data_IF_934870433706
#
_entry.id   IF_934870433706
#
_cell.length_a   1.000
_cell.length_b   1.000
_cell.length_c   1.000
_cell.angle_alpha   90.00
_cell.angle_beta   90.00
_cell.angle_gamma   90.00
#
_symmetry.space_group_name_H-M   'P 1'
#
loop_
_entity.id
_entity.type
_entity.pdbx_description
1 polymer ?
#
# COMPACT_ATOMS: atom_id res chain seq x y z
N UNK A 1 -18.91 47.75 -3.79
CA UNK A 1 -18.27 46.38 -3.38
C UNK A 1 -18.32 46.26 -1.71
N UNK A 2 -18.77 46.34 -0.81
CA UNK A 2 -18.42 45.98 -0.05
C UNK A 2 -19.36 44.86 0.65
N UNK A 3 -19.72 44.18 0.37
CA UNK A 3 -20.96 43.03 0.74
C UNK A 3 -20.36 41.40 0.27
N UNK A 4 -19.33 41.52 -0.91
CA UNK A 4 -18.89 40.69 -0.84
C UNK A 4 -17.75 40.16 -0.31
N UNK A 5 -16.74 41.27 0.18
CA UNK A 5 -15.61 41.06 0.83
C UNK A 5 -15.99 40.42 2.34
N UNK A 6 -17.54 40.51 2.93
CA UNK A 6 -17.66 39.97 4.37
C UNK A 6 -18.79 38.87 3.84
N UNK A 7 -18.74 38.27 2.74
CA UNK A 7 -19.77 37.29 2.67
C UNK A 7 -18.14 35.97 2.39
N UNK A 8 -17.49 36.25 1.99
CA UNK A 8 -15.79 35.25 2.00
C UNK A 8 -14.80 35.23 3.34
N UNK A 9 -15.35 36.24 4.23
CA UNK A 9 -14.73 36.05 5.21
C UNK A 9 -15.73 35.17 6.73
N UNK A 10 -17.14 35.58 6.24
CA UNK A 10 -17.84 34.42 6.87
C UNK A 10 -17.91 33.22 6.40
N UNK A 11 -17.68 32.51 4.93
CA UNK A 11 -17.39 31.42 5.06
C UNK A 11 -16.03 30.49 5.10
N UNK A 12 -15.34 31.86 5.36
CA UNK A 12 -13.72 31.06 5.77
C UNK A 12 -14.07 30.47 6.93
N UNK A 13 -14.82 31.55 7.60
CA UNK A 13 -15.16 31.07 9.49
C UNK A 13 -15.68 29.93 9.98
N UNK A 14 -16.80 29.70 8.62
CA UNK A 14 -17.62 28.70 9.19
C UNK A 14 -17.23 27.55 8.67
N UNK A 15 -15.91 27.38 7.59
CA UNK A 15 -15.13 26.04 7.29
C UNK A 15 -13.95 26.24 8.54
N UNK A 16 -13.54 27.25 9.13
CA UNK A 16 -12.94 26.75 10.08
C UNK A 16 -13.19 26.43 11.49
N UNK A 17 -14.46 26.66 11.95
CA UNK A 17 -15.11 25.95 12.83
C UNK A 17 -15.76 24.50 13.03
N UNK A 18 -15.83 23.95 11.41
CA UNK A 18 -16.13 23.13 11.58
C UNK A 18 -14.91 21.69 11.58
N UNK A 19 -13.75 22.40 11.98
CA UNK A 19 -13.18 20.89 12.21
C UNK A 19 -12.23 20.96 13.42
N UNK A 20 -12.20 22.21 13.86
CA UNK A 20 -11.16 21.71 15.38
C UNK A 20 -12.16 20.97 16.55
N UNK A 21 -11.56 19.99 16.72
CA UNK A 21 -12.14 18.89 17.86
C UNK A 21 -11.66 20.07 19.27
N UNK A 22 -12.73 19.40 19.96
CA UNK A 22 -12.61 20.86 21.08
C UNK A 22 -12.09 19.94 22.70
N UNK A 23 -10.31 19.79 22.73
CA UNK A 23 -10.14 19.10 23.86
C UNK A 23 -10.71 19.15 25.59
N UNK A 24 -11.08 18.48 26.05
CA UNK A 24 -12.14 18.54 26.97
C UNK A 24 -11.32 17.73 28.58
N UNK A 25 -9.84 16.98 28.01
CA UNK A 25 -9.02 16.64 28.66
C UNK A 25 -7.75 15.64 28.74
N UNK A 26 -7.55 15.34 29.53
CA UNK A 26 -6.16 14.16 29.28
C UNK A 26 -6.27 12.75 30.56
N UNK A 27 -5.96 11.67 30.01
CA UNK A 27 -5.56 10.75 30.27
C UNK A 27 -3.89 10.30 30.31
N UNK A 28 -3.36 9.50 31.39
CA UNK A 28 -2.44 9.05 31.37
C UNK A 28 -2.10 7.76 31.65
N UNK A 29 -1.45 6.35 30.99
CA UNK A 29 -1.84 5.22 32.04
C UNK A 29 -0.49 4.75 30.98
N UNK A 30 0.63 5.01 31.31
CA UNK A 30 2.00 4.33 30.24
C UNK A 30 1.79 5.40 29.05
N UNK A 31 1.09 5.49 28.41
CA UNK A 31 0.17 6.54 27.28
C UNK A 31 -0.12 7.84 27.43
N UNK A 32 -0.02 8.67 26.97
CA UNK A 32 -0.70 10.11 27.28
C UNK A 32 -1.60 10.74 26.11
N UNK A 33 -3.06 10.40 26.66
CA UNK A 33 -4.11 11.02 25.39
C UNK A 33 -4.72 12.38 25.55
N UNK A 34 -4.88 13.10 24.45
CA UNK A 34 -6.18 13.72 24.79
C UNK A 34 -7.42 13.21 23.80
N UNK A 35 -8.30 14.35 25.04
CA UNK A 35 -10.00 13.79 24.86
C UNK A 35 -10.56 14.61 24.39
N UNK A 36 -11.44 14.39 23.70
CA UNK A 36 -12.26 15.23 22.70
C UNK A 36 -13.96 14.87 22.79
N UNK A 37 -14.37 16.35 22.67
CA UNK A 37 -16.29 16.31 23.00
C UNK A 37 -16.78 15.64 21.91
N UNK A 38 -16.14 15.55 20.95
CA UNK A 38 -16.46 14.57 19.52
C UNK A 38 -17.14 12.88 20.49
N UNK A 39 -16.56 12.75 21.56
CA UNK A 39 -16.41 11.64 21.98
C UNK A 39 -15.25 10.85 22.13
N UNK A 40 -14.24 11.33 21.04
CA UNK A 40 -12.65 10.13 20.90
C UNK A 40 -11.64 10.47 21.81
N UNK A 41 -10.65 9.42 21.24
CA UNK A 41 -8.79 10.06 22.15
C UNK A 41 -8.21 9.97 20.77
N UNK A 42 -7.22 10.32 21.49
CA UNK A 42 -5.78 10.27 20.45
C UNK A 42 -4.98 10.13 21.43
N UNK A 43 -3.96 9.53 20.47
CA UNK A 43 -2.93 9.24 21.35
C UNK A 43 -1.57 10.07 21.14
N UNK A 44 -0.68 10.75 21.97
CA UNK A 44 0.34 11.68 21.82
C UNK A 44 1.26 11.59 22.05
N UNK A 45 1.47 10.63 22.85
CA UNK A 45 3.15 9.81 23.12
C UNK A 45 3.13 9.09 24.54
N UNK A 46 4.06 8.68 25.08
CA UNK A 46 4.53 7.73 26.20
C UNK A 46 5.20 8.40 26.78
N UNK A 47 5.69 8.20 28.47
CA UNK A 47 6.61 7.98 28.75
C UNK A 47 7.65 7.27 28.92
N UNK A 48 7.77 5.87 28.27
CA UNK A 48 8.21 5.27 27.99
C UNK A 48 9.52 5.60 27.25
N UNK A 49 10.94 5.68 27.40
CA UNK A 49 11.90 5.75 26.30
C UNK A 49 12.05 4.68 25.47
N UNK A 50 12.07 3.17 26.76
CA UNK A 50 12.20 1.98 25.73
C UNK A 50 10.71 0.80 25.71
N UNK A 51 10.46 0.46 25.11
CA UNK A 51 9.20 -0.62 24.92
C UNK A 51 9.36 -1.73 23.88
N UNK A 52 9.14 -2.22 24.43
CA UNK A 52 9.08 -4.15 23.97
C UNK A 52 7.79 -4.38 22.82
N UNK A 53 6.79 -3.76 23.74
CA UNK A 53 5.64 -3.96 22.86
C UNK A 53 4.65 -3.03 23.03
N UNK A 54 4.31 -2.53 21.59
CA UNK A 54 3.82 -0.97 21.82
C UNK A 54 2.01 -1.62 21.88
N UNK A 55 1.11 -1.36 22.65
CA UNK A 55 -0.31 -2.25 22.42
C UNK A 55 -1.29 -0.27 22.37
N UNK A 56 -1.58 -0.31 21.45
CA UNK A 56 -2.33 1.05 20.74
C UNK A 56 -3.94 -0.20 21.20
N UNK A 57 -4.48 0.71 22.29
CA UNK A 57 -5.72 -0.23 22.89
C UNK A 57 -6.97 0.37 22.02
N UNK A 58 -7.97 -0.23 21.65
CA UNK A 58 -9.58 -0.10 21.10
C UNK A 58 -9.65 1.22 21.41
N UNK A 59 -9.88 1.32 22.65
CA UNK A 59 -10.62 2.69 24.24
C UNK A 59 -9.50 3.07 24.83
N UNK A 60 -9.78 3.96 25.97
CA UNK A 60 -9.44 4.08 27.19
C UNK A 60 -11.01 4.43 27.28
N UNK A 61 -10.57 4.76 28.50
CA UNK A 61 -11.72 4.91 30.20
C UNK A 61 -11.56 6.34 31.06
N UNK A 62 -12.57 7.36 31.06
CA UNK A 62 -11.83 8.75 31.34
C UNK A 62 -13.20 9.07 31.78
N UNK A 63 -13.30 9.56 33.36
CA UNK A 63 -14.85 9.66 34.23
C UNK A 63 -15.79 8.78 33.32
N UNK A 64 -16.06 7.59 33.77
CA UNK A 64 -16.50 6.26 33.63
C UNK A 64 -17.09 5.99 32.39
N UNK A 65 -16.64 6.91 31.03
CA UNK A 65 -17.22 7.26 29.98
C UNK A 65 -16.01 5.74 28.89
N UNK A 66 -16.15 5.56 27.83
CA UNK A 66 -15.55 5.00 27.17
C UNK A 66 -14.90 5.72 26.01
N UNK A 67 -14.05 6.19 25.40
CA UNK A 67 -13.63 7.23 24.11
C UNK A 67 -12.35 6.40 23.20
N UNK A 68 -13.02 5.65 22.26
CA UNK A 68 -12.48 4.85 21.21
C UNK A 68 -10.84 5.50 21.00
N UNK A 69 -9.77 5.30 20.74
CA UNK A 69 -8.30 5.80 20.13
C UNK A 69 -8.41 5.21 18.85
N UNK A 70 -8.90 6.84 18.29
CA UNK A 70 -9.00 7.12 16.76
C UNK A 70 -7.79 7.62 16.14
N UNK A 71 -7.08 8.13 16.48
CA UNK A 71 -5.10 8.83 16.43
C UNK A 71 -4.68 8.55 16.62
N UNK A 72 -3.72 8.18 16.34
CA UNK A 72 -1.96 8.46 16.75
C UNK A 72 -1.35 9.88 16.72
N UNK A 73 -0.83 10.91 17.39
CA UNK A 73 -0.70 12.13 16.80
C UNK A 73 0.40 12.27 16.49
N UNK A 74 1.08 13.22 15.40
CA UNK A 74 1.73 12.94 14.97
C UNK A 74 3.37 13.63 15.97
N UNK A 75 4.69 12.77 15.60
CA UNK A 75 5.80 12.28 16.60
C UNK A 75 4.95 11.76 18.05
N UNK A 76 4.33 11.04 17.78
CA UNK A 76 3.77 10.43 19.31
C UNK A 76 4.58 9.34 20.06
N UNK A 77 5.14 8.69 18.67
CA UNK A 77 6.18 7.41 19.27
C UNK A 77 7.89 8.42 18.66
N UNK A 78 8.10 9.40 18.63
CA UNK A 78 9.38 9.64 17.64
C UNK A 78 10.56 9.91 18.23
N UNK A 79 11.60 8.50 17.82
CA UNK A 79 12.81 8.61 18.10
C UNK A 79 12.67 7.40 19.47
N UNK A 80 11.35 7.13 20.04
CA UNK A 80 11.45 5.89 21.04
C UNK A 80 11.93 4.30 20.42
N UNK A 81 12.55 3.44 21.34
CA UNK A 81 13.00 2.41 21.31
C UNK A 81 11.87 1.74 21.80
N UNK A 82 11.29 1.03 20.23
CA UNK A 82 10.18 0.49 20.55
C UNK A 82 10.49 -1.15 19.29
N UNK A 83 10.14 -1.90 20.11
CA UNK A 83 10.85 -3.52 19.16
C UNK A 83 9.45 -4.06 18.37
N UNK A 84 8.42 -3.89 18.90
CA UNK A 84 6.91 -4.24 18.21
C UNK A 84 5.62 -2.74 18.40
N UNK A 85 4.48 -3.03 17.44
CA UNK A 85 3.69 -2.14 17.67
C UNK A 85 2.58 -2.99 17.38
N UNK A 86 1.63 -2.97 17.75
CA UNK A 86 0.08 -3.18 17.92
C UNK A 86 -1.04 -2.51 17.90
N UNK A 87 -1.55 -2.59 17.04
CA UNK A 87 -3.39 -1.70 16.67
C UNK A 87 -4.14 -2.79 17.92
N UNK A 88 -5.21 -2.68 18.51
CA UNK A 88 -5.74 -3.46 19.29
C UNK A 88 -7.24 -4.10 17.68
N UNK A 89 -7.47 -5.18 17.45
CA UNK A 89 -8.34 -6.00 16.43
C UNK A 89 -9.52 -5.25 16.80
N UNK A 90 -10.07 -4.88 18.33
CA UNK A 90 -11.48 -4.40 18.60
C UNK A 90 -11.82 -2.78 18.04
N UNK A 91 -10.52 -2.34 17.52
CA UNK A 91 -10.60 -0.56 17.15
C UNK A 91 -11.19 -0.68 16.13
N UNK A 92 -12.16 0.16 16.30
CA UNK A 92 -13.45 0.49 15.06
C UNK A 92 -12.49 1.39 13.71
N UNK A 93 -11.70 2.31 14.06
CA UNK A 93 -10.58 3.22 13.31
C UNK A 93 -9.65 4.29 13.79
N UNK A 94 -8.77 4.07 13.06
CA UNK A 94 -7.47 4.62 13.72
C UNK A 94 -6.86 4.96 12.34
N UNK A 95 -6.61 6.72 12.90
CA UNK A 95 -5.60 7.15 11.61
C UNK A 95 -4.13 7.75 12.66
N UNK A 96 -3.34 6.80 11.54
CA UNK A 96 -1.67 6.73 12.14
C UNK A 96 -1.57 8.13 11.28
N UNK A 97 -1.12 9.64 11.75
CA UNK A 97 -0.67 10.99 11.20
C UNK A 97 0.87 10.91 11.17
N UNK A 98 1.20 11.57 10.22
CA UNK A 98 2.73 11.92 10.00
C UNK A 98 3.79 12.22 10.71
N UNK A 99 4.33 11.21 10.62
CA UNK A 99 5.82 11.18 11.71
C UNK A 99 5.50 10.60 13.35
N UNK A 100 4.33 9.72 13.35
CA UNK A 100 3.94 9.29 14.50
C UNK A 100 4.99 8.55 14.84
N UNK A 101 5.61 7.25 13.88
CA UNK A 101 6.64 6.54 14.40
C UNK A 101 8.20 6.99 13.60
N UNK A 102 8.35 8.24 13.50
CA UNK A 102 9.50 8.40 12.69
C UNK A 102 10.93 8.15 13.73
N UNK A 103 11.59 7.78 12.94
CA UNK A 103 13.16 7.57 13.73
C UNK A 103 13.25 6.24 14.63
N UNK A 104 11.97 5.35 14.81
CA UNK A 104 12.20 4.35 15.29
C UNK A 104 12.87 3.42 14.90
N UNK A 105 13.95 3.24 15.01
CA UNK A 105 15.16 1.95 14.12
C UNK A 105 15.30 0.48 14.20
N UNK A 106 14.36 0.41 15.78
CA UNK A 106 14.82 -0.74 16.28
C UNK A 106 12.92 -1.59 15.93
N UNK A 107 12.06 -0.73 15.19
CA UNK A 107 10.97 -1.91 15.28
C UNK A 107 10.76 -3.11 14.30
N UNK A 108 10.79 -4.31 14.83
CA UNK A 108 10.76 -5.36 14.04
C UNK A 108 9.62 -5.54 13.91
N UNK A 109 8.17 -5.22 14.18
CA UNK A 109 6.58 -6.13 13.82
C UNK A 109 6.08 -4.76 13.93
N UNK A 110 5.05 -4.59 12.90
CA UNK A 110 4.07 -3.59 13.33
C UNK A 110 2.47 -4.31 12.58
N UNK A 111 2.02 -4.85 13.82
CA UNK A 111 0.31 -5.58 13.76
C UNK A 111 -0.86 -4.64 13.81
N UNK A 112 -1.53 -4.18 12.35
CA UNK A 112 -2.21 -3.89 12.34
C UNK A 112 -4.06 -4.87 12.08
N UNK A 113 -4.34 -5.04 13.41
CA UNK A 113 -5.04 -5.94 13.79
C UNK A 113 -6.87 -5.55 13.67
N UNK A 114 -6.84 -3.99 13.52
CA UNK A 114 -8.10 -3.13 13.74
C UNK A 114 -8.71 -2.94 11.38
N UNK A 115 -9.52 -3.73 12.21
CA UNK A 115 -10.23 -3.50 10.30
C UNK A 115 -10.16 -2.06 9.49
N UNK A 116 -9.80 -0.77 10.13
CA UNK A 116 -9.99 -0.01 9.71
C UNK A 116 -8.76 0.99 10.25
N UNK A 117 -7.64 0.47 9.58
CA UNK A 117 -6.01 1.78 9.73
C UNK A 117 -6.22 2.35 8.60
N UNK A 118 -5.59 3.41 8.82
CA UNK A 118 -5.27 4.66 8.05
C UNK A 118 -4.29 5.44 8.50
N UNK A 119 -3.51 5.74 7.44
CA UNK A 119 -1.82 5.84 7.78
C UNK A 119 -1.39 7.17 6.77
N UNK A 120 -1.15 8.46 7.03
CA UNK A 120 -0.54 9.40 6.20
C UNK A 120 0.78 9.55 5.74
N UNK A 121 0.90 9.88 4.53
CA UNK A 121 2.25 9.77 4.43
C UNK A 121 2.96 10.42 4.97
N UNK A 122 4.57 9.58 5.11
CA UNK A 122 5.26 9.61 5.86
C UNK A 122 4.81 9.20 7.50
N UNK A 123 3.52 8.77 7.83
CA UNK A 123 3.25 8.28 9.02
C UNK A 123 4.49 7.48 9.48
N UNK A 124 5.09 6.49 8.38
CA UNK A 124 6.45 5.30 9.35
C UNK A 124 7.66 6.17 8.34
N UNK A 125 7.79 6.93 8.26
CA UNK A 125 9.33 8.09 7.08
C UNK A 125 10.42 8.03 8.88
N UNK A 126 11.38 7.37 8.33
CA UNK A 126 12.61 6.88 9.38
C UNK A 126 12.47 5.62 10.12
N UNK A 127 11.20 5.17 9.83
CA UNK A 127 11.38 3.83 10.65
C UNK A 127 12.52 2.65 10.10
N UNK A 128 12.95 1.98 11.00
CA UNK A 128 14.19 1.02 10.68
C UNK A 128 13.80 0.10 9.20
N UNK A 129 14.75 -0.34 8.65
CA UNK A 129 14.42 -1.50 7.62
C UNK A 129 14.25 -2.97 7.83
N UNK A 130 13.80 -3.21 8.90
CA UNK A 130 13.93 -4.38 9.91
C UNK A 130 12.35 -4.72 10.36
N UNK A 131 11.27 -3.97 10.34
CA UNK A 131 10.50 -3.94 10.40
C UNK A 131 9.12 -4.54 9.46
N UNK A 132 8.52 -5.68 10.14
CA UNK A 132 7.76 -6.19 9.60
C UNK A 132 6.04 -5.72 9.66
N UNK A 133 5.55 -5.28 8.50
CA UNK A 133 4.04 -5.10 8.19
C UNK A 133 2.92 -5.84 8.16
N UNK A 134 1.92 -6.62 8.76
CA UNK A 134 1.34 -7.38 8.98
C UNK A 134 -0.24 -7.20 9.50
N UNK A 135 -1.35 -8.12 9.40
CA UNK A 135 -2.65 -8.02 10.18
C UNK A 135 -3.58 -8.06 8.74
N UNK A 136 -4.91 -8.31 9.36
CA UNK A 136 -6.18 -8.17 9.08
C UNK A 136 -5.82 -6.91 8.60
N UNK A 137 -6.00 -5.81 9.31
CA UNK A 137 -6.08 -4.60 8.66
C UNK A 137 -5.53 -3.71 7.52
N UNK A 138 -3.91 -4.51 7.63
CA UNK A 138 -2.93 -4.15 6.93
C UNK A 138 -3.11 -3.80 5.29
N UNK A 139 -4.38 -4.76 4.85
CA UNK A 139 -4.51 -4.88 3.39
C UNK A 139 -5.38 -2.84 3.05
N UNK A 140 -6.66 -3.06 4.30
CA UNK A 140 -6.84 -1.47 4.16
C UNK A 140 -5.90 -0.31 4.15
N UNK A 141 -5.27 -0.19 5.02
CA UNK A 141 -4.25 0.79 5.39
C UNK A 141 -3.27 0.59 4.15
N UNK A 142 -3.18 -0.32 3.20
CA UNK A 142 -2.45 -0.10 2.29
C UNK A 142 -3.10 0.52 0.80
N UNK A 143 -4.28 0.08 1.21
CA UNK A 143 -4.96 0.61 -0.63
C UNK A 143 -5.44 2.21 0.01
N UNK A 144 -5.82 2.42 1.32
CA UNK A 144 -5.79 3.89 1.59
C UNK A 144 -4.42 4.48 1.56
N UNK A 145 -3.32 4.25 1.60
CA UNK A 145 -2.08 4.95 1.62
C UNK A 145 -1.84 4.82 -0.44
N UNK A 146 -2.08 3.83 -0.94
CA UNK A 146 -2.23 3.91 -2.70
C UNK A 146 -2.99 4.60 -3.16
N UNK A 147 -3.92 5.04 -2.63
CA UNK A 147 -5.00 5.95 -2.88
C UNK A 147 -4.27 7.63 -2.73
N UNK A 148 -3.61 7.65 -1.68
CA UNK A 148 -2.73 9.17 -1.87
C UNK A 148 -1.90 9.35 -2.61
N UNK A 149 -1.14 8.50 -2.96
CA UNK A 149 0.13 8.36 -3.67
C UNK A 149 -0.63 8.59 -5.27
N UNK A 150 -1.58 7.80 -5.52
CA UNK A 150 -2.74 7.68 -7.08
C UNK A 150 -2.83 9.45 -7.02
N UNK A 151 -3.45 10.01 -6.19
CA UNK A 151 -4.16 11.27 -5.78
C UNK A 151 -3.26 12.31 -6.55
N UNK A 152 -1.68 11.89 -5.66
CA UNK A 152 -0.49 12.88 -5.83
C UNK A 152 -0.12 12.67 -7.41
N UNK A 153 -0.44 11.66 -7.93
CA UNK A 153 0.15 11.70 -9.52
C UNK A 153 -0.65 12.02 -10.05
N UNK A 154 -1.83 12.26 -9.90
CA UNK A 154 -3.08 12.47 -10.98
C UNK A 154 -3.51 11.28 -11.37
N UNK A 155 -3.31 10.11 -10.81
CA UNK A 155 -3.85 8.85 -11.45
C UNK A 155 -5.55 8.69 -11.05
N UNK A 156 -6.20 8.26 -12.04
CA UNK A 156 -7.61 7.65 -11.59
C UNK A 156 -8.04 7.04 -10.20
N UNK A 157 -8.79 6.92 -9.29
CA UNK A 157 -9.29 5.90 -8.31
C UNK A 157 -10.50 5.67 -8.46
N UNK A 158 -10.75 4.07 -8.39
CA UNK A 158 -11.76 3.31 -8.87
C UNK A 158 -12.47 3.69 -10.09
N UNK A 159 -12.19 4.22 -10.95
CA UNK A 159 -12.52 4.00 -12.53
C UNK A 159 -12.58 2.42 -13.01
N UNK A 160 -14.24 2.97 -13.59
CA UNK A 160 -14.11 1.13 -14.25
C UNK A 160 -13.77 0.94 -15.17
N UNK A 161 -12.82 0.40 -15.83
CA UNK A 161 -12.09 0.07 -16.56
C UNK A 161 -12.73 -1.11 -17.74
N UNK A 162 -14.17 -1.45 -17.40
CA UNK A 162 -14.83 -2.65 -18.13
C UNK A 162 -15.27 -2.15 -19.83
N UNK A 163 -15.42 -0.77 -19.60
CA UNK A 163 -15.67 0.11 -20.67
C UNK A 163 -14.70 1.37 -21.30
N UNK A 164 -13.33 1.28 -20.51
CA UNK A 164 -12.05 1.83 -21.08
C UNK A 164 -11.53 1.04 -22.54
N UNK A 165 -11.05 2.29 -23.08
CA UNK A 165 -10.12 1.56 -24.72
C UNK A 165 -8.68 0.80 -23.92
N UNK A 166 -8.73 0.01 -24.58
CA UNK A 166 -7.07 -0.62 -24.43
C UNK A 166 -6.32 0.15 -24.28
N UNK A 167 -6.37 1.47 -25.61
CA UNK A 167 -5.32 2.71 -24.87
C UNK A 167 -5.20 3.33 -23.84
N UNK A 168 -6.68 3.89 -22.93
CA UNK A 168 -6.15 4.32 -21.78
C UNK A 168 -5.94 3.92 -21.05
N UNK A 169 -6.29 2.35 -20.67
CA UNK A 169 -5.73 1.42 -19.55
C UNK A 169 -4.05 1.35 -19.70
N UNK A 170 -3.16 1.50 -20.79
CA UNK A 170 -1.80 1.11 -21.08
C UNK A 170 -1.99 2.70 -20.84
N UNK A 171 -2.48 3.68 -21.01
CA UNK A 171 -1.85 4.82 -20.31
C UNK A 171 -1.71 4.97 -19.28
N UNK A 172 -2.77 4.37 -18.90
CA UNK A 172 -2.72 5.11 -17.16
C UNK A 172 -2.01 3.53 -16.27
N UNK A 173 -1.84 2.47 -17.03
CA UNK A 173 -1.09 1.01 -16.36
C UNK A 173 0.75 2.31 -16.78
N UNK A 174 1.20 2.88 -18.00
CA UNK A 174 2.57 3.13 -18.01
C UNK A 174 2.60 4.51 -16.98
N UNK A 175 1.78 5.09 -16.87
CA UNK A 175 1.89 6.61 -15.72
C UNK A 175 2.12 5.78 -14.44
N UNK A 176 1.49 4.72 -14.13
CA UNK A 176 1.40 4.22 -12.54
C UNK A 176 2.90 3.31 -12.90
N UNK A 177 3.37 2.51 -13.57
CA UNK A 177 4.53 2.28 -13.51
C UNK A 177 5.99 3.40 -13.19
N UNK A 178 5.91 4.38 -14.52
CA UNK A 178 7.03 5.55 -14.51
C UNK A 178 6.83 6.26 -13.18
N UNK A 179 5.51 6.73 -12.37
CA UNK A 179 5.80 7.17 -11.04
C UNK A 179 6.02 6.34 -9.93
N UNK A 180 5.98 5.09 -9.82
CA UNK A 180 6.23 3.99 -8.74
C UNK A 180 8.06 3.93 -9.10
N UNK A 181 7.94 3.64 -10.40
CA UNK A 181 10.22 3.99 -10.51
C UNK A 181 10.27 4.75 -10.05
N UNK A 182 9.96 6.28 -10.01
CA UNK A 182 10.39 7.43 -9.47
C UNK A 182 10.73 7.44 -8.20
N UNK A 183 9.51 7.00 -7.28
CA UNK A 183 9.12 7.14 -6.04
C UNK A 183 9.58 5.91 -4.97
N UNK A 184 10.05 4.91 -5.83
CA UNK A 184 10.39 3.60 -5.06
C UNK A 184 11.82 3.47 -5.64
N UNK A 185 12.72 3.05 -4.28
CA UNK A 185 14.25 2.75 -4.75
C UNK A 185 14.39 1.07 -4.19
N UNK A 186 15.72 0.75 -4.76
CA UNK A 186 16.17 -1.15 -4.94
C UNK A 186 16.90 -1.00 -3.53
N UNK A 187 16.47 -0.42 -1.91
CA UNK A 187 17.11 -0.96 -0.82
C UNK A 187 16.84 -2.16 0.10
N UNK A 188 18.09 -2.43 0.89
CA UNK A 188 18.31 -3.75 1.48
C UNK A 188 17.30 -3.14 2.69
N UNK A 189 15.98 -3.84 2.65
CA UNK A 189 14.98 -3.79 3.54
C UNK A 189 14.77 -5.47 3.82
N UNK A 190 14.43 -5.59 5.07
CA UNK A 190 14.07 -7.37 5.69
C UNK A 190 13.56 -7.94 5.17
N UNK A 191 12.26 -7.17 4.41
CA UNK A 191 11.18 -7.69 4.02
C UNK A 191 10.84 -7.38 2.60
N UNK A 192 11.94 -7.54 1.32
CA UNK A 192 11.59 -6.54 0.52
C UNK A 192 10.31 -7.38 -0.76
N UNK A 193 10.27 -8.39 -0.66
CA UNK A 193 8.71 -8.91 -1.16
C UNK A 193 7.53 -8.29 -0.53
N UNK A 194 7.27 -7.79 0.62
CA UNK A 194 6.25 -7.36 1.17
C UNK A 194 5.76 -5.99 1.05
N UNK A 195 4.78 -5.58 0.37
CA UNK A 195 4.12 -4.85 -0.90
C UNK A 195 4.06 -3.41 0.14
N UNK A 196 3.39 -3.91 1.66
CA UNK A 196 3.63 -2.40 2.02
C UNK A 196 4.86 -1.85 3.17
N UNK A 197 5.92 -3.30 3.06
CA UNK A 197 6.96 -2.65 3.17
C UNK A 197 7.65 -2.01 2.50
N UNK A 198 7.52 -1.98 0.88
CA UNK A 198 7.67 -1.43 -0.29
C UNK A 198 6.74 0.20 0.23
N UNK A 199 5.65 0.07 0.03
CA UNK A 199 4.87 1.27 -0.01
C UNK A 199 5.35 2.18 1.49
N UNK A 200 5.75 1.44 2.05
CA UNK A 200 5.64 2.53 3.87
C UNK A 200 6.98 2.92 3.78
N UNK A 201 7.93 2.03 3.12
CA UNK A 201 9.44 2.20 3.54
C UNK A 201 10.41 2.99 2.32
N UNK A 202 9.88 2.90 0.97
CA UNK A 202 10.20 3.02 -0.12
C UNK A 202 10.98 2.57 -0.95
N UNK A 203 11.40 1.02 -0.47
CA UNK A 203 12.24 0.22 -1.16
C UNK A 203 11.56 -1.17 -1.06
N UNK A 204 12.48 -2.28 -1.96
CA UNK A 204 11.79 -3.60 -2.18
C UNK A 204 12.49 -4.77 -3.15
N UNK A 205 12.03 -5.99 -3.59
CA UNK A 205 12.50 -6.66 -4.17
C UNK A 205 11.65 -6.56 -5.37
N UNK A 206 11.80 -7.39 -6.42
CA UNK A 206 11.02 -7.43 -7.54
C UNK A 206 9.73 -8.08 -7.67
N UNK A 207 9.34 -9.21 -6.49
CA UNK A 207 8.33 -9.35 -6.00
C UNK A 207 7.26 -8.35 -5.59
N UNK A 208 8.58 -7.75 -4.32
CA UNK A 208 7.38 -6.42 -3.50
C UNK A 208 6.84 -5.30 -4.64
N UNK A 209 7.45 -5.03 -5.01
CA UNK A 209 7.38 -4.01 -6.51
C UNK A 209 6.16 -4.49 -7.21
N UNK A 210 6.22 -6.11 -7.61
CA UNK A 210 5.06 -6.32 -8.81
C UNK A 210 4.07 -6.30 -7.98
N UNK A 211 3.73 -6.81 -6.83
CA UNK A 211 2.59 -6.65 -5.71
C UNK A 211 2.13 -5.19 -5.52
N UNK A 212 2.78 -4.73 -4.93
CA UNK A 212 2.98 -2.92 -4.79
C UNK A 212 1.96 -2.47 -6.19
N UNK A 213 2.35 -2.66 -7.25
CA UNK A 213 1.90 -2.22 -8.62
C UNK A 213 0.86 -3.00 -8.95
N UNK A 214 0.17 -4.09 -8.87
CA UNK A 214 -1.11 -4.69 -8.54
C UNK A 214 -2.01 -4.54 -7.81
N UNK A 215 -1.31 -3.92 -6.67
CA UNK A 215 -2.51 -2.98 -5.36
C UNK A 215 -2.97 -1.88 -6.08
N UNK A 216 -1.86 -0.98 -6.51
CA UNK A 216 -1.94 0.42 -6.76
C UNK A 216 -3.07 0.65 -8.22
N UNK A 217 -2.38 -0.87 -9.26
CA UNK A 217 -3.92 -0.47 -10.13
C UNK A 217 -5.52 -1.31 -9.85
N UNK A 218 -5.43 -2.35 -8.93
CA UNK A 218 -6.20 -2.38 -8.57
C UNK A 218 -7.83 -1.11 -7.88
N UNK A 219 -6.76 -0.51 -6.77
CA UNK A 219 -7.18 0.61 -6.68
C UNK A 219 -7.67 1.82 -7.29
N UNK A 220 -6.96 1.59 -8.39
CA UNK A 220 -7.18 2.33 -9.60
C UNK A 220 -8.34 2.18 -10.19
N UNK A 221 -9.07 0.93 -10.00
CA UNK A 221 -10.12 -0.32 -10.37
C UNK A 221 -9.94 -0.90 -11.41
N UNK A 222 -8.69 -1.30 -11.91
CA UNK A 222 -8.82 -2.62 -12.59
C UNK A 222 -9.24 -3.93 -11.60
N UNK A 223 -10.35 -4.98 -12.37
CA UNK A 223 -10.41 -6.12 -11.51
C UNK A 223 -9.07 -7.24 -11.18
N UNK A 224 -9.29 -7.67 -10.31
CA UNK A 224 -8.46 -8.79 -9.86
C UNK A 224 -7.43 -9.79 -10.52
N UNK A 225 -9.19 -10.30 -11.16
CA UNK A 225 -8.38 -11.07 -12.30
C UNK A 225 -7.58 -10.85 -13.81
N UNK A 226 -7.87 -9.11 -13.60
CA UNK A 226 -6.60 -8.98 -15.29
C UNK A 226 -5.68 -8.21 -14.77
N UNK A 227 -4.84 -8.32 -13.19
CA UNK A 227 -3.84 -7.88 -13.27
C UNK A 227 -2.91 -8.87 -12.31
N UNK A 228 -2.37 -9.61 -12.57
CA UNK A 228 -2.13 -10.84 -11.92
C UNK A 228 -0.10 -10.84 -11.64
N UNK A 229 0.08 -10.96 -10.66
CA UNK A 229 1.87 -11.03 -10.14
C UNK A 229 2.38 -12.18 -10.65
N UNK A 230 3.09 -12.26 -11.90
CA UNK A 230 3.76 -13.40 -12.14
C UNK A 230 5.19 -13.61 -11.98
N UNK A 231 5.99 -14.35 -11.81
CA UNK A 231 7.53 -14.88 -11.59
C UNK A 231 8.21 -15.92 -12.41
N UNK A 232 9.24 -16.01 -12.73
CA UNK A 232 10.16 -17.40 -12.93
C UNK A 232 10.24 -18.54 -12.22
N UNK A 233 10.07 -17.96 -10.70
CA UNK A 233 10.96 -18.99 -9.54
C UNK A 233 12.02 -18.90 -9.38
N UNK A 234 12.70 -18.01 -10.18
CA UNK A 234 14.32 -18.13 -9.56
C UNK A 234 14.20 -16.40 -9.08
N UNK A 235 14.03 -15.54 -9.84
CA UNK A 235 14.75 -14.30 -9.79
C UNK A 235 13.85 -13.23 -10.46
N UNK A 236 13.33 -13.09 -11.19
CA UNK A 236 11.86 -12.06 -11.84
C UNK A 236 10.87 -12.15 -11.51
N UNK A 237 10.05 -10.99 -10.99
CA UNK A 237 8.75 -11.32 -10.61
C UNK A 237 8.27 -9.69 -11.78
N UNK A 238 6.61 -9.72 -12.09
CA UNK A 238 6.60 -8.72 -13.35
C UNK A 238 4.89 -8.71 -12.97
N UNK A 239 4.46 -7.93 -13.74
CA UNK A 239 2.96 -8.33 -14.18
C UNK A 239 2.44 -8.75 -14.79
N UNK A 240 1.77 -9.31 -15.14
CA UNK A 240 0.56 -9.69 -16.57
C UNK A 240 -0.92 -8.91 -16.30
N UNK A 241 -1.10 -8.11 -17.41
CA UNK A 241 -1.94 -7.57 -18.15
C UNK A 241 -2.61 -7.86 -18.89
N UNK A 242 -4.63 -8.25 -18.39
CA UNK A 242 -5.61 -8.30 -19.37
C UNK A 242 -6.25 -6.86 -20.14
N UNK A 243 -5.53 -6.38 -21.14
CA UNK A 243 -6.70 -5.06 -21.64
C UNK A 243 -7.56 -5.30 -22.67
N UNK A 244 -7.71 -6.74 -23.30
CA UNK A 244 -8.66 -6.62 -24.36
C UNK A 244 -9.80 -7.74 -23.42
N UNK A 245 -10.75 -7.75 -23.34
CA UNK A 245 -11.79 -8.73 -22.68
C UNK A 245 -12.45 -9.59 -23.91
N UNK A 246 -12.06 -9.01 -25.11
CA UNK A 246 -12.60 -10.00 -26.39
C UNK A 246 -11.77 -11.21 -26.61
N UNK A 247 -10.46 -10.88 -26.47
CA UNK A 247 -8.87 -11.60 -27.33
C UNK A 247 -8.46 -12.49 -25.73
N UNK A 248 -8.62 -12.00 -24.70
CA UNK A 248 -8.39 -12.35 -23.63
C UNK A 248 -6.44 -12.82 -23.42
N UNK A 249 -6.16 -12.15 -23.70
CA UNK A 249 -4.67 -12.35 -24.68
C UNK A 249 -3.94 -11.36 -23.08
N UNK A 250 -2.76 -11.91 -22.37
CA UNK A 250 -1.77 -11.17 -21.32
C UNK A 250 -0.86 -10.78 -21.74
N UNK A 251 -0.52 -8.92 -21.56
CA UNK A 251 0.84 -8.59 -21.70
C UNK A 251 1.17 -8.74 -20.61
N UNK A 252 2.81 -8.29 -20.74
CA UNK A 252 3.61 -8.24 -19.63
C UNK A 252 3.96 -6.69 -19.46
N UNK A 253 4.12 -6.63 -18.31
CA UNK A 253 3.67 -5.40 -17.94
C UNK A 253 5.37 -5.27 -16.44
N UNK A 254 6.71 -4.73 -16.77
CA UNK A 254 7.83 -4.82 -15.84
C UNK A 254 7.64 -3.41 -15.10
N UNK A 255 7.08 -3.11 -13.90
CA UNK A 255 7.81 -1.89 -13.25
C UNK A 255 8.88 -1.45 -13.16
N UNK A 256 10.07 -2.37 -13.30
CA UNK A 256 10.90 -1.51 -12.34
C UNK A 256 12.05 -1.55 -13.87
N UNK A 257 11.62 -1.63 -15.25
CA UNK A 257 12.46 -1.29 -16.10
C UNK A 257 12.23 0.03 -16.16
N UNK A 258 13.63 0.62 -16.40
CA UNK A 258 14.11 2.22 -16.53
C UNK A 258 13.27 2.38 -17.22
N UNK A 259 12.32 3.83 -16.78
CA UNK A 259 11.52 4.59 -17.55
C UNK A 259 12.62 6.22 -17.35
N UNK A 260 12.96 6.62 -18.12
CA UNK A 260 12.82 8.37 -18.13
C UNK A 260 12.26 9.09 -17.65
N UNK A 261 12.34 9.93 -16.97
CA UNK A 261 11.25 11.14 -16.26
C UNK A 261 10.85 11.68 -17.89
N UNK A 262 11.08 12.02 -19.07
CA UNK A 262 10.65 12.86 -20.24
C UNK A 262 10.05 11.82 -21.18
N UNK A 263 9.95 10.61 -20.46
CA UNK A 263 9.39 9.76 -21.82
C UNK A 263 7.91 9.53 -21.25
N UNK A 264 7.17 9.78 -22.38
CA UNK A 264 6.01 9.73 -23.04
C UNK A 264 5.76 8.92 -23.49
N UNK A 265 4.02 8.44 -22.69
CA UNK A 265 3.31 6.92 -22.96
C UNK A 265 4.07 5.93 -24.50
N UNK A 266 4.99 4.88 -24.26
CA UNK A 266 4.52 4.38 -25.22
C UNK A 266 4.31 2.78 -25.26
N UNK A 267 3.33 2.57 -26.28
CA UNK A 267 2.72 1.43 -26.13
C UNK A 267 3.52 0.19 -26.22
N UNK A 268 4.98 0.02 -26.97
CA UNK A 268 6.12 -1.13 -26.98
C UNK A 268 6.05 -1.20 -25.73
N UNK A 269 6.14 -0.70 -24.45
CA UNK A 269 6.35 -1.21 -23.38
C UNK A 269 5.19 -2.18 -22.13
N UNK A 270 4.41 -2.53 -22.96
CA UNK A 270 3.28 -3.78 -23.06
C UNK A 270 4.10 -5.25 -24.30
N UNK A 271 4.64 -5.73 -23.22
CA UNK A 271 4.91 -6.88 -24.03
C UNK A 271 4.63 -8.30 -24.17
N UNK A 272 4.72 -9.19 -25.29
CA UNK A 272 4.66 -10.02 -25.13
C UNK A 272 5.09 -11.39 -24.21
N UNK A 273 4.89 -12.24 -23.93
CA UNK A 273 5.68 -12.61 -23.03
C UNK A 273 6.82 -13.39 -23.84
N UNK A 274 6.60 -14.15 -25.03
CA UNK A 274 7.60 -14.07 -26.03
C UNK A 274 9.16 -12.81 -26.06
N UNK A 275 8.73 -11.78 -26.16
CA UNK A 275 9.60 -10.65 -26.29
C UNK A 275 9.86 -10.65 -24.45
N UNK A 276 9.12 -10.85 -24.20
CA UNK A 276 9.90 -10.42 -22.73
C UNK A 276 10.90 -11.76 -22.27
N UNK A 277 10.70 -12.57 -22.37
CA UNK A 277 11.62 -13.77 -22.76
C UNK A 277 12.89 -14.01 -23.00
N UNK A 278 12.48 -13.14 -24.28
CA UNK A 278 13.84 -13.11 -25.25
C UNK A 278 14.99 -12.20 -25.26
N UNK A 279 14.13 -10.71 -24.92
CA UNK A 279 14.80 -9.60 -24.45
C UNK A 279 15.09 -9.28 -22.73
N UNK A 280 14.69 -9.67 -21.94
CA UNK A 280 14.56 -9.38 -20.47
C UNK A 280 15.46 -11.12 -19.75
N UNK A 281 14.90 -12.06 -19.96
CA UNK A 281 14.65 -12.93 -19.32
C UNK A 281 16.20 -13.87 -19.63
N UNK A 282 16.18 -14.08 -21.01
CA UNK A 282 17.29 -14.96 -21.29
C UNK A 282 18.53 -14.55 -21.71
N UNK A 283 18.83 -12.99 -21.85
CA UNK A 283 19.64 -12.26 -21.38
C UNK A 283 20.48 -12.34 -20.39
N UNK A 284 19.66 -12.29 -19.35
CA UNK A 284 19.80 -12.13 -17.75
C UNK A 284 20.43 -13.30 -17.31
N UNK A 285 19.61 -14.61 -17.07
CA UNK A 285 20.50 -15.95 -17.39
C UNK A 285 21.24 -16.92 -17.52
N UNK A 286 21.55 -16.26 -19.28
CA UNK A 286 22.09 -16.73 -20.37
C UNK A 286 22.00 -18.33 -20.63
N UNK A 287 21.04 -18.90 -20.65
CA UNK A 287 20.31 -20.15 -21.10
C UNK A 287 18.66 -20.03 -21.71
N UNK A 288 18.22 -21.60 -21.75
CA UNK A 288 16.71 -21.11 -22.26
C UNK A 288 16.17 -21.39 -20.88
N UNK A 289 15.07 -20.59 -20.83
CA UNK A 289 14.29 -20.39 -19.97
C UNK A 289 12.55 -21.12 -20.42
N UNK A 290 11.66 -22.03 -19.68
CA UNK A 290 10.69 -22.39 -19.67
C UNK A 290 9.17 -21.82 -19.13
N UNK A 291 8.32 -20.85 -20.15
CA UNK A 291 7.52 -20.56 -20.14
C UNK A 291 6.74 -21.13 -18.93
N UNK A 292 6.04 -22.81 -19.33
CA UNK A 292 5.33 -23.44 -18.33
C UNK A 292 5.80 -23.80 -16.97
N UNK A 293 7.20 -23.28 -16.66
CA UNK A 293 7.27 -23.49 -15.19
C UNK A 293 6.93 -22.01 -14.64
N UNK A 294 6.31 -20.25 -15.18
CA UNK A 294 6.19 -19.23 -14.53
C UNK A 294 4.96 -20.12 -13.49
N UNK A 295 5.15 -18.87 -12.57
CA UNK A 295 4.07 -18.91 -11.36
C UNK A 295 3.26 -17.59 -11.38
N UNK A 296 1.74 -17.48 -10.79
CA UNK A 296 1.14 -16.11 -10.43
C UNK A 296 1.38 -16.30 -9.11
N UNK A 297 1.37 -15.34 -8.03
CA UNK A 297 1.08 -15.24 -6.85
C UNK A 297 -0.29 -14.99 -6.61
N UNK A 298 -0.77 -16.19 -5.34
CA UNK A 298 -2.46 -15.77 -4.86
C UNK A 298 -2.30 -14.39 -3.78
N UNK A 299 -1.22 -14.61 -3.06
CA UNK A 299 -1.11 -13.88 -2.26
C UNK A 299 -1.06 -12.06 -2.69
N UNK A 300 -1.67 -10.84 -1.93
CA UNK A 300 -1.55 -9.88 -2.70
C UNK A 300 0.01 -9.10 -1.61
N UNK A 301 0.11 -9.37 -0.51
CA UNK A 301 1.25 -8.28 0.30
C UNK A 301 1.94 -9.15 0.39
N UNK A 302 2.17 -10.36 0.79
CA UNK A 302 3.49 -11.49 1.09
C UNK A 302 3.24 -11.04 2.85
N UNK A 303 2.74 -11.40 3.80
CA UNK A 303 2.91 -10.99 5.06
C UNK A 303 2.18 -12.59 5.64
N UNK A 304 3.02 -12.86 7.12
CA UNK A 304 2.63 -14.19 7.75
C UNK A 304 1.53 -14.09 8.24
N UNK A 305 0.54 -15.37 7.66
CA UNK A 305 -1.22 -15.64 8.15
C UNK A 305 -1.65 -14.82 7.23
N UNK A 306 -1.49 -14.19 5.97
CA UNK A 306 -2.35 -13.42 4.70
C UNK A 306 -3.04 -14.37 4.01
N UNK A 307 -2.76 -15.24 3.62
CA UNK A 307 -3.88 -16.58 3.15
C UNK A 307 -4.61 -17.34 4.27
N UNK A 308 -5.92 -17.35 4.46
CA UNK A 308 -6.39 -17.83 5.86
C UNK A 308 -6.84 -19.28 5.91
N UNK A 309 -6.52 -19.72 3.95
CA UNK A 309 -7.07 -21.08 3.49
C UNK A 309 -5.91 -21.58 2.82
N UNK A 310 -6.10 -22.69 2.61
CA UNK A 310 -4.79 -24.16 1.88
C UNK A 310 -4.86 -23.86 0.73
N UNK A 311 -4.96 -22.59 0.01
CA UNK A 311 -4.59 -22.08 -1.40
C UNK A 311 -3.60 -22.17 -1.26
N UNK A 312 -2.67 -22.25 -2.22
CA UNK A 312 -0.82 -22.65 -2.33
C UNK A 312 -1.17 -20.87 -2.63
N UNK A 313 0.23 -20.09 -1.92
CA UNK A 313 0.87 -18.84 -1.90
C UNK A 313 1.00 -18.16 -3.53
N UNK A 314 1.29 -19.16 -4.75
CA UNK A 314 1.47 -19.70 -5.79
C UNK A 314 0.82 -20.26 -6.10
N UNK A 315 0.71 -20.75 -7.70
CA UNK A 315 0.41 -21.75 -8.49
C UNK A 315 0.87 -21.60 -9.56
N UNK A 316 0.89 -22.65 -10.84
CA UNK A 316 1.95 -22.27 -12.00
C UNK A 316 0.65 -21.57 -12.97
N UNK A 317 1.45 -20.05 -13.58
CA UNK A 317 0.39 -19.97 -14.45
C UNK A 317 -0.89 -20.43 -15.25
N UNK A 318 -0.11 -21.72 -16.47
CA UNK A 318 -1.04 -22.41 -16.91
C UNK A 318 -2.02 -23.13 -16.59
N UNK A 319 -2.08 -23.84 -15.34
CA UNK A 319 -3.15 -24.15 -14.03
C UNK A 319 -4.09 -23.08 -13.87
N UNK A 320 -3.68 -21.93 -13.29
CA UNK A 320 -4.31 -20.70 -12.75
C UNK A 320 -5.31 -20.38 -14.10
N UNK A 321 -4.53 -20.59 -15.62
CA UNK A 321 -5.53 -20.09 -16.46
C UNK A 321 -6.65 -21.00 -16.81
N UNK A 322 -6.25 -22.34 -16.87
CA UNK A 322 -7.37 -23.61 -16.98
C UNK A 322 -8.42 -23.53 -15.86
N UNK A 323 -7.76 -23.17 -14.85
CA UNK A 323 -8.97 -23.14 -13.37
C UNK A 323 -10.19 -21.98 -13.70
N UNK A 324 -9.56 -20.66 -14.00
CA UNK A 324 -9.93 -19.62 -13.99
C UNK A 324 -10.93 -19.58 -14.98
N UNK A 325 -10.80 -20.29 -16.39
CA UNK A 325 -11.00 -19.67 -17.91
C UNK A 325 -9.92 -18.58 -18.16
N UNK A 326 -9.00 -18.39 -17.52
CA UNK A 326 -8.37 -17.20 -18.08
C UNK A 326 -7.70 -16.25 -18.97
N UNK A 327 -7.96 -17.14 -19.91
CA UNK A 327 -7.78 -16.78 -21.74
C UNK A 327 -6.65 -17.29 -21.93
N UNK A 328 -5.53 -16.68 -22.34
CA UNK A 328 -4.44 -17.23 -23.04
C UNK A 328 -3.11 -16.45 -23.07
N UNK A 329 -1.86 -17.17 -22.67
CA UNK A 329 -0.69 -16.43 -22.93
C UNK A 329 -0.21 -15.90 -24.03
N UNK A 330 0.71 -15.02 -24.44
CA UNK A 330 1.31 -14.70 -25.35
C UNK A 330 3.03 -15.21 -25.81
N UNK A 331 2.57 -16.43 -25.71
CA UNK A 331 3.97 -17.20 -25.92
C UNK A 331 4.17 -17.03 -27.50
#
# INVERSE_FOLDING_TARGET
MKCIASLILVTLSCVASVLARKEIGRYSNGYNYKIYDDGKATLVGTYYDNISEAKIPAYITFNNKQYPVSEVDENAFKGRQIAAVSIDAKNTGILIKKNAFNGIKGLKAFYMYSSYVDVEVDGFSGVGINVQFQGSGLQNALEKYCQRYLKSWSLPIGKNYSYTSEETKMRDLFTLAKNMRKNFGNDKIAYPDNAANVAFLGAGSKDGYARLYRIMAMVMGFKYEKILVGCDTMYYCWNYVMLNDTERTWKVVYALKSIADHTIYNSSYFTTEADFIKNTLKPFYGTTIDPHKFIVHNTRINYPGESKYDYLNDENFDDWLKRNNGGKRTL
#
